data_IF_690162853657
#
_entry.id   IF_690162853657
#
_cell.length_a   1.000
_cell.length_b   1.000
_cell.length_c   1.000
_cell.angle_alpha   90.00
_cell.angle_beta   90.00
_cell.angle_gamma   90.00
#
_symmetry.space_group_name_H-M   'P 1'
#
loop_
_entity.id
_entity.type
_entity.pdbx_description
1 polymer ?
#
# COMPACT_ATOMS: atom_id res chain seq x y z
N UNK A 1 -2.91 -16.37 -6.89
CA UNK A 1 -3.53 -15.14 -5.59
C UNK A 1 -2.52 -14.52 -4.74
N UNK A 2 -2.22 -15.45 -3.46
CA UNK A 2 -1.14 -15.17 -2.66
C UNK A 2 0.00 -14.15 -3.21
N UNK A 3 0.55 -15.38 -3.55
CA UNK A 3 2.23 -14.69 -4.44
C UNK A 3 1.98 -13.47 -5.56
N UNK A 4 1.14 -13.49 -5.65
CA UNK A 4 0.68 -11.96 -6.98
C UNK A 4 0.56 -10.56 -5.68
N UNK A 5 -0.57 -10.80 -5.00
CA UNK A 5 -0.96 -9.94 -3.58
C UNK A 5 0.80 -9.73 -3.14
N UNK A 6 1.57 -10.52 -2.91
CA UNK A 6 3.04 -10.43 -2.45
C UNK A 6 3.46 -9.53 -3.13
N UNK A 7 3.52 -9.57 -4.02
CA UNK A 7 4.56 -8.98 -5.16
C UNK A 7 4.06 -7.41 -5.18
N UNK A 8 3.18 -7.19 -5.40
CA UNK A 8 2.79 -5.85 -5.78
C UNK A 8 2.70 -5.42 -4.71
N UNK A 9 2.18 -5.45 -3.34
CA UNK A 9 2.22 -5.11 -2.54
C UNK A 9 3.85 -4.89 -2.19
N UNK A 10 4.86 -5.26 -2.32
CA UNK A 10 6.11 -4.96 -1.93
C UNK A 10 6.59 -4.45 -3.06
N UNK A 11 6.14 -4.34 -4.52
CA UNK A 11 6.30 -3.21 -5.27
C UNK A 11 5.89 -1.79 -5.15
N UNK A 12 4.30 -1.71 -4.78
CA UNK A 12 3.86 -0.40 -4.03
C UNK A 12 4.99 -0.23 -2.96
N UNK A 13 5.59 -0.55 -1.86
CA UNK A 13 6.22 -0.35 -0.81
C UNK A 13 7.42 -0.03 -1.18
N UNK A 14 8.05 -0.35 -2.53
CA UNK A 14 9.39 0.00 -3.28
C UNK A 14 9.39 1.45 -3.58
N UNK A 15 8.19 1.82 -4.39
CA UNK A 15 7.57 2.70 -5.08
C UNK A 15 7.12 4.05 -4.46
N UNK A 16 6.66 3.66 -3.15
CA UNK A 16 5.77 4.82 -1.92
C UNK A 16 7.09 4.93 -1.60
N UNK A 17 8.33 4.84 -1.24
CA UNK A 17 9.61 5.12 -0.65
C UNK A 17 10.37 6.43 -1.27
N UNK A 18 10.82 5.80 -2.81
CA UNK A 18 11.10 6.16 -3.57
C UNK A 18 10.17 7.76 -4.03
N UNK A 19 9.00 7.93 -4.61
CA UNK A 19 8.10 9.16 -4.73
C UNK A 19 8.36 9.57 -3.82
N UNK A 20 8.17 8.84 -1.98
CA UNK A 20 8.39 10.12 -0.55
C UNK A 20 9.74 10.84 -0.80
N UNK A 21 11.08 9.98 -1.08
CA UNK A 21 12.23 10.33 -1.13
C UNK A 21 12.61 11.68 -1.62
N UNK A 22 11.78 11.23 -2.90
CA UNK A 22 11.90 12.39 -4.28
C UNK A 22 10.30 13.70 -4.02
N UNK A 23 10.19 13.55 -3.27
CA UNK A 23 8.80 14.21 -2.56
C UNK A 23 8.49 14.75 -3.93
N UNK A 24 7.57 13.90 -4.82
CA UNK A 24 6.83 13.71 -5.96
C UNK A 24 5.33 14.08 -5.36
N UNK A 25 4.95 14.90 -6.03
CA UNK A 25 3.77 15.55 -5.49
C UNK A 25 2.28 14.48 -6.10
N UNK A 26 1.74 14.29 -5.26
CA UNK A 26 0.61 13.18 -5.24
C UNK A 26 -0.57 13.92 -6.04
N UNK A 27 -1.67 13.12 -7.13
CA UNK A 27 -2.61 13.86 -7.97
C UNK A 27 -3.28 14.48 -6.85
N UNK A 28 -3.86 15.69 -7.73
CA UNK A 28 -4.90 16.22 -7.14
C UNK A 28 -6.31 15.80 -7.35
N UNK A 29 -7.04 15.54 -5.96
CA UNK A 29 -8.51 14.86 -6.17
C UNK A 29 -8.72 15.14 -5.03
N UNK A 30 -10.43 14.65 -4.99
CA UNK A 30 -11.05 14.93 -3.49
C UNK A 30 -11.05 13.71 -3.00
N UNK A 31 -10.11 12.97 -3.10
CA UNK A 31 -9.78 11.70 -2.10
C UNK A 31 -9.13 11.83 -1.22
N UNK A 32 -9.79 11.68 -0.23
CA UNK A 32 -9.19 12.06 1.15
C UNK A 32 -8.22 10.94 1.44
N UNK A 33 -7.93 9.79 0.99
CA UNK A 33 -6.74 9.09 0.97
C UNK A 33 -5.72 9.80 -0.06
N UNK A 34 -5.54 10.16 -0.81
CA UNK A 34 -4.44 11.34 -1.27
C UNK A 34 -3.66 12.40 -0.81
N UNK A 35 -4.39 12.71 0.07
CA UNK A 35 -4.19 13.98 1.01
C UNK A 35 -2.58 13.89 1.28
N UNK A 36 -1.89 12.98 1.73
CA UNK A 36 -0.42 12.98 1.98
C UNK A 36 0.24 11.40 1.49
N UNK A 37 1.51 11.09 1.34
CA UNK A 37 2.27 10.17 1.34
C UNK A 37 1.88 8.80 2.12
N UNK A 38 1.93 9.70 3.64
CA UNK A 38 1.07 8.68 4.59
C UNK A 38 -0.29 8.18 4.42
N UNK A 39 -0.83 9.12 4.62
CA UNK A 39 -2.17 8.57 4.21
C UNK A 39 -2.71 7.75 2.87
N UNK A 40 -1.81 7.92 2.07
CA UNK A 40 -2.04 6.86 0.64
C UNK A 40 -1.17 5.45 0.98
N UNK A 41 -0.04 6.05 2.02
CA UNK A 41 0.08 4.29 2.53
C UNK A 41 -0.67 3.49 3.48
N UNK A 42 -1.22 4.50 4.43
CA UNK A 42 -2.15 3.62 5.28
C UNK A 42 -3.72 3.36 4.79
N UNK A 43 -3.90 3.89 3.46
CA UNK A 43 -5.30 3.38 2.92
C UNK A 43 -4.90 2.16 2.54
N UNK A 44 -3.49 1.85 1.62
CA UNK A 44 -3.02 0.35 0.79
C UNK A 44 -2.94 -0.50 1.85
N UNK A 45 -2.19 -0.56 2.81
CA UNK A 45 -1.70 -1.27 4.31
C UNK A 45 -3.17 -1.98 4.69
N UNK A 46 -4.33 -0.59 4.90
CA UNK A 46 -5.06 -1.28 5.37
C UNK A 46 -6.28 -2.05 4.40
N UNK A 47 -5.75 -1.51 3.31
CA UNK A 47 -6.87 -2.33 2.51
C UNK A 47 -6.19 -4.09 2.45
N UNK A 48 -4.64 -3.89 2.38
CA UNK A 48 -4.11 -5.38 1.96
C UNK A 48 -4.39 -6.23 3.61
N UNK A 49 -4.44 -5.68 4.75
CA UNK A 49 -4.32 -6.54 6.00
C UNK A 49 -5.42 -7.43 6.18
N UNK A 50 -6.26 -7.13 5.46
CA UNK A 50 -7.49 -8.50 5.52
C UNK A 50 -7.10 -9.91 4.82
N UNK A 51 -6.94 -9.50 4.20
CA UNK A 51 -6.00 -10.88 3.04
C UNK A 51 -4.74 -11.25 3.61
N UNK A 52 -3.95 -10.25 4.36
CA UNK A 52 -2.30 -10.81 4.65
C UNK A 52 -3.19 -11.60 5.81
N UNK A 53 -3.84 -11.14 6.96
CA UNK A 53 -4.35 -11.59 8.05
C UNK A 53 -4.73 -13.50 7.77
N UNK A 54 -5.71 -13.17 7.14
CA UNK A 54 -6.35 -14.16 6.25
C UNK A 54 -5.55 -15.46 6.01
N UNK A 55 -4.12 -14.97 4.98
CA UNK A 55 -3.23 -16.23 4.96
C UNK A 55 -2.73 -16.88 5.82
N UNK A 56 -2.39 -15.36 7.02
CA UNK A 56 -1.50 -16.07 8.27
C UNK A 56 -2.04 -17.13 9.01
N UNK A 57 -3.14 -17.13 8.91
CA UNK A 57 -4.14 -18.04 9.56
C UNK A 57 -4.71 -19.50 9.04
N UNK A 58 -4.29 -19.61 7.73
CA UNK A 58 -4.30 -20.83 6.93
C UNK A 58 -2.59 -21.63 6.86
N UNK A 59 -1.72 -21.14 7.58
CA UNK A 59 -0.62 -21.28 7.57
C UNK A 59 0.02 -21.91 8.53
N UNK A 60 -0.94 -21.93 9.60
CA UNK A 60 -1.26 -22.63 11.20
C UNK A 60 -1.86 -23.63 10.86
#
# INVERSE_FOLDING_TARGET
>A
MVQLHEQHLRSFVKTWRKAKELNIKLPETNDTDYESHETLLRHVLRAARGYMTWMCAKLE
#
